data_IF_150756309772
#
_entry.id   IF_150756309772
#
_cell.length_a   1.000
_cell.length_b   1.000
_cell.length_c   1.000
_cell.angle_alpha   90.00
_cell.angle_beta   90.00
_cell.angle_gamma   90.00
#
_symmetry.space_group_name_H-M   'P 1'
#
loop_
_entity.id
_entity.type
_entity.pdbx_description
1 polymer ?
#
# COMPACT_ATOMS: atom_id res chain seq x y z
N UNK A 1 27.49 35.25 -2.18
CA UNK A 1 25.68 35.47 -2.28
C UNK A 1 25.10 34.09 -2.59
N UNK A 2 24.86 33.22 -1.30
CA UNK A 2 24.28 32.23 -1.30
C UNK A 2 22.76 32.37 -0.96
N UNK A 3 22.23 31.62 -2.31
CA UNK A 3 20.22 31.94 -2.48
C UNK A 3 19.96 30.52 -1.72
N UNK A 4 19.32 30.42 -0.69
CA UNK A 4 18.86 29.56 0.46
C UNK A 4 17.27 29.17 0.17
N UNK A 5 16.68 30.33 -0.73
CA UNK A 5 15.40 30.66 -0.40
C UNK A 5 14.26 29.34 -1.33
N UNK A 6 15.22 28.47 -2.23
CA UNK A 6 14.82 27.21 -2.97
C UNK A 6 14.67 25.97 -1.97
N UNK A 7 15.30 25.38 -1.30
CA UNK A 7 15.08 24.37 -0.17
C UNK A 7 13.97 24.42 0.35
N UNK A 8 13.40 24.92 0.92
CA UNK A 8 12.07 24.92 1.85
C UNK A 8 10.90 24.87 1.05
N UNK A 9 10.88 25.48 -0.11
CA UNK A 9 10.14 25.72 -0.78
C UNK A 9 9.60 24.03 -1.63
N UNK A 10 10.19 23.88 -2.13
CA UNK A 10 10.48 21.92 -2.77
C UNK A 10 10.00 21.39 -1.72
N UNK A 11 10.39 21.26 -0.74
CA UNK A 11 10.07 20.15 0.47
C UNK A 11 8.14 20.44 0.59
N UNK A 12 8.16 22.08 0.69
CA UNK A 12 6.52 22.13 1.13
C UNK A 12 5.61 21.67 0.15
N UNK A 13 5.82 21.78 -1.45
CA UNK A 13 5.23 21.42 -2.30
C UNK A 13 5.47 20.15 -3.14
N UNK A 14 6.56 18.95 -2.36
CA UNK A 14 6.65 18.16 -2.29
C UNK A 14 5.38 17.72 -1.38
N UNK A 15 5.45 17.83 -0.10
CA UNK A 15 4.23 17.45 0.58
C UNK A 15 2.98 17.42 0.30
N UNK A 16 2.49 18.60 0.30
CA UNK A 16 1.40 19.19 -0.50
C UNK A 16 0.68 17.91 -1.85
N UNK A 17 1.66 17.89 -2.98
CA UNK A 17 1.69 16.55 -3.83
C UNK A 17 1.32 15.28 -3.48
N UNK A 18 1.96 15.14 -2.31
CA UNK A 18 1.98 13.63 -1.86
C UNK A 18 0.27 13.90 -0.87
N UNK A 19 0.11 15.01 -0.37
CA UNK A 19 -1.36 14.56 0.28
C UNK A 19 -2.30 14.64 -0.83
N UNK A 20 -2.03 15.39 -1.64
CA UNK A 20 -2.96 15.41 -2.59
C UNK A 20 -3.28 13.94 -3.67
N UNK A 21 -1.82 13.22 -3.57
CA UNK A 21 -1.96 11.92 -3.82
C UNK A 21 -3.13 10.90 -2.98
N UNK A 22 -2.41 10.66 -1.76
CA UNK A 22 -3.21 10.07 -0.69
C UNK A 22 -4.44 10.45 -0.81
N UNK A 23 -5.39 11.71 -0.95
CA UNK A 23 -6.53 11.93 -1.05
C UNK A 23 -7.04 11.05 -1.97
N UNK A 24 -6.62 11.35 -3.39
CA UNK A 24 -7.05 10.22 -4.60
C UNK A 24 -7.44 9.06 -4.29
N UNK A 25 -6.17 8.07 -3.55
CA UNK A 25 -6.11 7.05 -3.36
C UNK A 25 -7.28 6.68 -1.97
N UNK A 26 -6.91 7.22 -1.22
CA UNK A 26 -8.35 7.15 -0.35
C UNK A 26 -9.73 7.11 -1.05
N UNK A 27 -9.96 8.31 -1.70
CA UNK A 27 -11.20 8.51 -2.53
C UNK A 27 -11.67 6.94 -3.80
N UNK A 28 -10.95 6.74 -4.61
CA UNK A 28 -11.01 5.68 -5.10
C UNK A 28 -10.73 4.56 -4.41
N UNK A 29 -9.84 4.74 -3.59
CA UNK A 29 -10.35 2.89 -2.38
C UNK A 29 -11.79 2.84 -2.00
N UNK A 30 -12.52 3.83 -1.69
CA UNK A 30 -13.39 3.91 -1.26
C UNK A 30 -14.90 3.98 -2.01
N UNK A 31 -14.37 4.15 -3.06
CA UNK A 31 -15.28 4.09 -4.55
C UNK A 31 -15.57 2.57 -4.22
N UNK A 32 -14.06 2.07 -4.84
CA UNK A 32 -14.19 0.63 -4.83
C UNK A 32 -14.99 -0.33 -4.36
N UNK A 33 -14.77 -0.18 -3.02
CA UNK A 33 -15.10 -0.85 -1.71
C UNK A 33 -17.07 -0.88 -1.99
N UNK A 34 -17.48 0.94 -2.33
CA UNK A 34 -19.02 1.19 -2.05
C UNK A 34 -19.39 0.50 -3.35
N UNK A 35 -18.75 0.38 -4.85
CA UNK A 35 -18.95 -0.13 -6.01
C UNK A 35 -19.54 -1.76 -6.24
N UNK A 36 -18.18 -2.38 -5.23
CA UNK A 36 -18.36 -3.88 -4.77
C UNK A 36 -19.62 -4.16 -4.05
N UNK A 37 -19.50 -3.75 -3.14
CA UNK A 37 -21.15 -3.71 -1.76
C UNK A 37 -22.28 -3.50 -2.96
N UNK A 38 -22.17 -2.18 -3.87
CA UNK A 38 -23.56 -1.90 -4.74
C UNK A 38 -23.83 -3.23 -5.32
N UNK A 39 -22.44 -3.55 -5.92
CA UNK A 39 -22.97 -4.90 -7.08
C UNK A 39 -23.49 -6.48 -6.20
N UNK A 40 -23.10 -6.37 -5.16
CA UNK A 40 -23.08 -8.03 -4.20
C UNK A 40 -24.56 -7.67 -3.90
N UNK A 41 -25.12 -6.50 -3.33
CA UNK A 41 -26.23 -5.87 -3.03
C UNK A 41 -27.39 -6.68 -3.95
N UNK A 42 -26.91 -5.93 -5.43
CA UNK A 42 -27.99 -6.06 -6.58
C UNK A 42 -28.18 -7.80 -6.91
N UNK A 43 -27.14 -8.73 -6.75
CA UNK A 43 -27.23 -9.98 -6.98
C UNK A 43 -28.54 -10.63 -5.98
N UNK A 44 -28.46 -10.19 -4.84
CA UNK A 44 -29.91 -10.36 -3.79
C UNK A 44 -29.47 -11.89 -3.04
N UNK A 45 -28.33 -12.51 -3.30
CA UNK A 45 -27.75 -13.46 -1.95
C UNK A 45 -27.78 -12.79 -1.01
N UNK A 46 -28.70 -14.10 -0.40
CA UNK A 46 -28.83 -13.58 1.03
C UNK A 46 -27.84 -15.19 1.78
N UNK A 47 -27.57 -14.48 3.26
CA UNK A 47 -26.99 -15.76 4.03
C UNK A 47 -27.57 -16.98 4.37
N UNK A 48 -27.58 -18.28 4.01
CA UNK A 48 -28.59 -19.40 4.37
C UNK A 48 -28.61 -19.16 5.84
N UNK A 49 -29.99 -19.94 6.51
CA UNK A 49 -30.34 -20.26 7.01
C UNK A 49 -29.74 -20.78 8.59
N UNK A 50 -28.87 -21.97 7.61
CA UNK A 50 -28.19 -22.95 9.06
C UNK A 50 -26.73 -22.50 8.85
N UNK A 51 -26.10 -21.44 8.08
CA UNK A 51 -24.82 -20.63 8.22
C UNK A 51 -24.77 -20.32 10.26
N UNK A 52 -23.11 -20.30 10.41
CA UNK A 52 -22.88 -19.93 11.23
C UNK A 52 -23.34 -18.68 11.37
N UNK A 53 -23.28 -17.32 10.79
CA UNK A 53 -23.80 -16.25 11.30
C UNK A 53 -24.23 -15.36 10.39
N UNK A 54 -24.77 -14.39 10.69
CA UNK A 54 -25.62 -13.28 9.51
C UNK A 54 -26.98 -13.90 9.27
N UNK A 55 -27.64 -14.99 8.79
CA UNK A 55 -28.18 -15.96 8.39
C UNK A 55 -29.79 -15.09 8.07
N UNK A 56 -29.91 -15.02 6.67
CA UNK A 56 -30.98 -14.00 6.33
C UNK A 56 -30.21 -12.87 5.79
N UNK A 57 -29.38 -12.24 6.12
CA UNK A 57 -28.97 -11.14 6.22
C UNK A 57 -28.61 -11.04 4.74
N UNK A 58 -28.54 -9.92 3.46
CA UNK A 58 -28.11 -9.47 2.24
C UNK A 58 -26.66 -9.78 2.19
N UNK A 59 -25.83 -10.39 1.25
CA UNK A 59 -24.78 -10.79 1.19
C UNK A 59 -24.20 -9.38 0.79
N UNK A 60 -23.37 -8.31 1.41
CA UNK A 60 -23.24 -7.12 0.56
C UNK A 60 -22.24 -6.57 1.62
N UNK A 61 -21.17 -7.46 2.00
CA UNK A 61 -19.80 -7.63 3.24
C UNK A 61 -19.22 -8.01 2.86
N UNK A 62 -17.58 -8.16 3.00
CA UNK A 62 -16.72 -9.63 3.23
C UNK A 62 -16.98 -10.47 4.21
N UNK A 63 -17.46 -10.43 5.04
CA UNK A 63 -17.47 -11.21 6.24
C UNK A 63 -18.75 -12.03 6.02
N UNK A 64 -20.18 -11.45 5.21
CA UNK A 64 -21.65 -12.27 5.19
C UNK A 64 -21.10 -13.08 3.56
N UNK A 65 -20.29 -12.47 2.90
CA UNK A 65 -19.83 -13.17 1.91
C UNK A 65 -18.63 -14.69 2.25
N UNK A 66 -18.42 -14.45 2.94
CA UNK A 66 -17.26 -15.24 3.19
C UNK A 66 -17.89 -16.51 4.12
N UNK A 67 -18.94 -16.04 5.12
CA UNK A 67 -19.55 -17.42 5.86
C UNK A 67 -20.88 -17.66 4.57
N UNK A 68 -21.59 -17.19 3.69
CA UNK A 68 -22.14 -17.86 2.69
C UNK A 68 -21.13 -18.78 1.60
N UNK A 69 -19.77 -18.55 1.53
CA UNK A 69 -19.08 -19.25 0.75
C UNK A 69 -18.93 -20.52 1.64
N UNK A 70 -18.69 -20.49 2.67
CA UNK A 70 -18.32 -21.46 3.73
C UNK A 70 -19.86 -22.31 3.66
N UNK A 71 -20.54 -21.93 3.51
CA UNK A 71 -21.88 -22.96 4.08
C UNK A 71 -22.30 -23.33 2.87
N UNK A 72 -21.70 -22.97 1.76
CA UNK A 72 -22.02 -23.76 0.52
C UNK A 72 -21.00 -24.71 0.39
N UNK A 73 -20.04 -24.34 1.08
CA UNK A 73 -18.69 -25.71 0.84
C UNK A 73 -19.67 -26.77 1.97
N UNK A 74 -20.20 -26.60 2.92
CA UNK A 74 -20.71 -27.70 3.73
C UNK A 74 -21.71 -28.66 2.99
N UNK A 75 -22.76 -27.32 2.51
CA UNK A 75 -23.44 -28.68 1.93
C UNK A 75 -22.79 -28.98 0.54
N UNK A 76 -22.03 -28.53 -0.20
CA UNK A 76 -21.54 -29.16 -1.19
C UNK A 76 -20.51 -31.00 -0.41
N UNK A 77 -19.66 -30.59 0.34
CA UNK A 77 -19.19 -32.26 1.23
C UNK A 77 -20.09 -32.63 1.78
N UNK A 78 -20.95 -32.37 2.10
CA UNK A 78 -22.19 -33.27 2.92
C UNK A 78 -22.53 -33.98 1.86
N UNK A 79 -23.50 -33.51 -0.02
CA UNK A 79 -23.53 -34.03 -0.90
C UNK A 79 -22.77 -35.43 -1.31
N UNK A 80 -21.25 -34.32 -1.34
CA UNK A 80 -20.74 -35.62 -1.72
C UNK A 80 -19.73 -36.45 -1.02
N UNK A 81 -20.10 -36.69 0.26
CA UNK A 81 -19.59 -37.45 1.24
C UNK A 81 -18.26 -37.83 1.75
N UNK A 82 -18.14 -35.92 1.70
CA UNK A 82 -16.75 -35.20 2.04
C UNK A 82 -15.57 -35.26 1.09
N UNK A 83 -15.77 -35.55 -0.35
CA UNK A 83 -15.01 -35.53 -1.50
C UNK A 83 -15.07 -34.51 -1.78
N UNK A 84 -14.13 -33.76 -2.50
CA UNK A 84 -13.80 -32.74 -3.48
C UNK A 84 -13.87 -32.90 -4.89
N UNK A 85 -13.91 -32.25 -5.73
CA UNK A 85 -14.60 -32.14 -6.92
C UNK A 85 -13.42 -33.14 -7.89
N UNK A 86 -12.05 -32.93 -7.50
CA UNK A 86 -11.17 -34.25 -7.56
C UNK A 86 -11.31 -35.18 -7.96
N UNK A 87 -11.61 -36.04 -6.32
CA UNK A 87 -12.42 -36.99 -5.89
C UNK A 87 -13.38 -37.63 -5.94
N UNK A 88 -14.04 -36.99 -7.60
CA UNK A 88 -15.49 -37.73 -7.64
C UNK A 88 -14.92 -38.52 -8.76
N UNK A 89 -15.75 -39.71 -9.28
CA UNK A 89 -15.97 -39.74 -10.37
C UNK A 89 -16.43 -38.72 -11.64
N UNK A 90 -16.20 -39.37 -13.18
CA UNK A 90 -16.48 -38.61 -13.91
C UNK A 90 -17.64 -38.39 -14.09
N UNK A 91 -18.37 -40.10 -13.95
CA UNK A 91 -19.98 -39.90 -14.04
C UNK A 91 -20.62 -39.85 -12.85
N UNK A 92 -20.12 -39.17 -11.70
CA UNK A 92 -21.00 -39.30 -10.45
C UNK A 92 -21.61 -38.23 -10.62
N UNK A 93 -23.28 -38.50 -10.30
CA UNK A 93 -24.34 -37.43 -10.38
C UNK A 93 -24.15 -36.54 -9.48
N UNK A 94 -23.48 -36.17 -8.12
CA UNK A 94 -23.04 -35.22 -7.67
C UNK A 94 -21.81 -34.14 -7.83
N UNK A 95 -21.05 -34.59 -8.73
CA UNK A 95 -19.85 -33.83 -9.75
C UNK A 95 -20.30 -32.48 -10.25
N UNK A 96 -21.48 -32.33 -10.48
CA UNK A 96 -22.54 -31.06 -11.03
C UNK A 96 -21.81 -30.15 -9.93
N UNK A 97 -23.38 -31.16 -9.00
CA UNK A 97 -23.04 -30.07 -7.41
C UNK A 97 -21.75 -29.43 -7.16
N UNK A 98 -21.11 -30.02 -7.06
CA UNK A 98 -19.49 -29.99 -6.34
C UNK A 98 -18.90 -28.74 -7.26
N UNK A 99 -18.98 -28.76 -8.68
CA UNK A 99 -18.54 -27.82 -9.63
C UNK A 99 -19.19 -26.16 -9.73
N UNK A 100 -20.21 -26.81 -9.83
CA UNK A 100 -21.22 -25.59 -8.95
C UNK A 100 -21.09 -24.39 -7.96
N UNK A 101 -20.78 -25.60 -7.07
CA UNK A 101 -19.93 -24.93 -5.52
C UNK A 101 -19.32 -24.15 -5.48
N UNK A 102 -18.45 -24.88 -5.88
CA UNK A 102 -16.19 -24.27 -6.17
C UNK A 102 -17.02 -22.89 -7.28
N UNK A 103 -17.47 -22.87 -8.17
CA UNK A 103 -17.86 -21.85 -9.14
C UNK A 103 -17.90 -20.28 -8.38
N UNK A 104 -19.20 -20.89 -7.41
CA UNK A 104 -20.02 -19.75 -6.66
C UNK A 104 -19.22 -19.71 -5.53
N UNK A 105 -18.30 -20.36 -4.68
CA UNK A 105 -17.72 -20.00 -3.90
C UNK A 105 -16.15 -18.75 -4.22
N UNK A 106 -15.87 -19.47 -5.74
CA UNK A 106 -14.63 -18.68 -6.24
C UNK A 106 -15.10 -17.50 -6.64
N UNK A 107 -16.42 -16.82 -7.24
CA UNK A 107 -17.09 -15.52 -7.33
C UNK A 107 -16.86 -14.47 -6.18
N UNK A 108 -17.57 -15.52 -5.29
CA UNK A 108 -18.00 -14.73 -3.89
C UNK A 108 -16.44 -14.55 -3.79
N UNK A 109 -15.71 -15.27 -3.40
CA UNK A 109 -13.75 -15.04 -2.60
C UNK A 109 -13.22 -13.91 -3.84
N UNK A 110 -13.52 -13.94 -5.21
CA UNK A 110 -13.40 -12.95 -6.15
C UNK A 110 -13.81 -11.77 -5.45
N UNK A 111 -15.21 -11.46 -4.70
CA UNK A 111 -15.57 -10.20 -4.57
C UNK A 111 -14.87 -9.60 -3.14
N UNK A 112 -14.51 -11.19 -2.31
CA UNK A 112 -13.60 -10.53 -0.79
C UNK A 112 -12.46 -10.02 -1.34
N UNK A 113 -11.88 -10.28 -2.39
CA UNK A 113 -10.55 -10.17 -2.41
C UNK A 113 -10.43 -8.62 -3.55
N UNK A 114 -11.93 -8.20 -3.82
CA UNK A 114 -11.72 -6.70 -4.47
C UNK A 114 -12.10 -5.94 -3.45
N UNK A 115 -12.84 -6.11 -2.16
CA UNK A 115 -12.95 -5.69 -0.59
C UNK A 115 -11.84 -5.52 -0.40
N UNK A 116 -10.72 -6.27 0.15
CA UNK A 116 -9.49 -6.43 0.51
C UNK A 116 -8.40 -5.24 -0.34
N UNK A 117 -8.57 -5.47 -1.77
CA UNK A 117 -7.58 -4.72 -2.53
C UNK A 117 -8.14 -3.28 -2.44
N UNK A 118 -9.22 -2.82 -2.24
CA UNK A 118 -9.91 -1.56 -2.54
C UNK A 118 -9.59 -0.99 -0.89
N UNK A 119 -9.72 -1.89 0.47
CA UNK A 119 -9.14 -1.34 1.75
C UNK A 119 -7.88 -1.00 1.58
N UNK A 120 -6.85 -1.51 1.10
CA UNK A 120 -5.23 -1.96 1.03
C UNK A 120 -4.67 -0.53 0.31
N UNK A 121 -5.71 0.13 -0.72
CA UNK A 121 -6.17 1.36 -1.55
C UNK A 121 -6.36 2.61 -0.61
N UNK A 122 -7.05 1.93 0.12
CA UNK A 122 -7.42 3.44 1.04
C UNK A 122 -5.96 3.60 2.54
N UNK A 123 -5.96 2.40 2.74
CA UNK A 123 -4.46 2.23 3.54
C UNK A 123 -3.15 3.07 3.15
N UNK A 124 -3.02 3.17 1.57
CA UNK A 124 -2.31 3.67 1.21
C UNK A 124 -2.52 5.01 1.20
N UNK A 125 -3.66 5.43 0.58
CA UNK A 125 -3.96 6.77 0.52
C UNK A 125 -3.44 7.43 1.57
N UNK A 126 -4.17 6.53 3.05
CA UNK A 126 -3.88 7.48 4.62
C UNK A 126 -2.06 7.38 4.50
N UNK A 127 -1.34 6.12 4.48
CA UNK A 127 -0.25 6.16 4.77
C UNK A 127 0.71 7.60 3.93
N UNK A 128 0.45 7.79 2.58
CA UNK A 128 0.56 8.94 2.21
C UNK A 128 0.15 10.00 2.53
N UNK A 129 -0.95 10.74 2.85
CA UNK A 129 -1.12 11.70 3.77
C UNK A 129 -0.90 12.03 4.99
N UNK A 130 -0.18 10.61 6.22
CA UNK A 130 0.90 11.03 7.46
C UNK A 130 1.82 11.61 6.85
N UNK A 131 2.71 10.88 5.88
CA UNK A 131 3.67 11.22 4.99
C UNK A 131 3.65 12.65 4.36
N UNK A 132 2.60 13.05 3.93
CA UNK A 132 3.00 14.01 3.54
C UNK A 132 2.81 15.48 4.37
N UNK A 133 1.84 14.96 5.60
CA UNK A 133 1.97 16.22 6.38
C UNK A 133 2.95 15.81 7.33
N UNK A 134 4.03 15.09 7.47
CA UNK A 134 4.77 14.88 8.00
C UNK A 134 6.03 15.76 7.21
N UNK A 135 6.21 15.60 5.86
CA UNK A 135 7.20 16.37 5.06
C UNK A 135 6.49 18.36 5.64
N UNK A 136 5.14 18.19 5.45
CA UNK A 136 4.60 19.97 5.29
C UNK A 136 5.14 20.48 6.34
N UNK A 137 5.23 19.67 7.74
CA UNK A 137 5.54 19.92 9.16
C UNK A 137 7.70 20.56 8.93
N UNK A 138 8.19 19.41 8.40
CA UNK A 138 9.48 19.54 7.87
C UNK A 138 9.62 20.64 7.12
N UNK A 139 8.85 20.84 6.22
CA UNK A 139 9.13 22.32 5.55
C UNK A 139 8.72 23.62 6.06
N UNK A 140 7.95 23.55 6.99
CA UNK A 140 7.07 24.91 7.67
C UNK A 140 8.52 24.97 9.07
N UNK A 141 8.97 24.14 9.66
CA UNK A 141 10.44 24.11 10.30
C UNK A 141 11.78 24.95 9.78
N UNK A 142 12.03 24.05 8.34
CA UNK A 142 13.27 24.69 7.59
C UNK A 142 13.09 25.95 7.28
N UNK A 143 11.65 26.61 6.68
CA UNK A 143 11.42 28.15 6.11
C UNK A 143 11.51 28.77 7.67
N UNK A 144 11.51 28.36 8.76
CA UNK A 144 11.85 28.88 9.87
C UNK A 144 13.08 29.25 10.40
N UNK A 145 13.80 28.34 10.17
CA UNK A 145 15.02 28.69 10.80
C UNK A 145 15.90 29.32 9.85
N UNK A 146 15.49 29.17 8.23
CA UNK A 146 16.18 30.16 7.16
C UNK A 146 15.72 31.47 7.64
N UNK A 147 14.72 31.74 8.12
CA UNK A 147 14.17 33.11 8.71
C UNK A 147 15.24 33.43 9.62
N UNK A 148 14.90 32.75 10.67
CA UNK A 148 15.80 33.29 11.96
C UNK A 148 17.43 33.45 11.57
N UNK A 149 18.14 32.86 10.70
CA UNK A 149 19.36 32.84 10.22
C UNK A 149 19.47 34.46 9.63
N UNK A 150 18.34 34.66 9.00
CA UNK A 150 18.19 35.90 7.84
C UNK A 150 18.16 37.12 9.02
N UNK A 151 17.59 36.61 10.37
CA UNK A 151 16.49 37.73 11.13
C UNK A 151 17.92 39.03 11.39
N UNK A 152 17.35 40.56 11.59
CA UNK A 152 18.41 41.37 11.74
C UNK A 152 20.10 41.14 12.68
N UNK A 153 20.72 41.48 11.99
CA UNK A 153 21.96 41.39 12.76
C UNK A 153 21.54 41.96 14.23
N UNK A 154 21.77 41.41 15.36
CA UNK A 154 21.44 41.80 16.25
C UNK A 154 22.62 42.94 16.77
N UNK A 155 22.40 44.15 15.95
CA UNK A 155 23.49 45.77 17.05
C UNK A 155 23.41 45.10 17.73
N UNK A 156 24.81 44.45 18.67
CA UNK A 156 25.20 44.57 19.77
C UNK A 156 25.72 46.22 19.99
N UNK A 157 25.46 46.64 21.27
CA UNK A 157 25.78 47.80 21.87
C UNK A 157 27.40 48.11 21.94
N UNK A 158 27.75 48.72 21.10
CA UNK A 158 29.51 48.91 20.74
C UNK A 158 29.78 48.81 21.94
N UNK A 159 30.33 47.67 22.43
CA UNK A 159 31.65 47.48 23.32
C UNK A 159 33.17 47.60 22.77
N UNK A 160 33.32 49.28 23.61
CA UNK A 160 34.67 49.50 23.09
C UNK A 160 35.64 48.48 22.86
N UNK A 161 36.98 49.19 21.42
CA UNK A 161 38.11 48.59 20.89
C UNK A 161 38.83 47.96 22.11
N UNK A 162 39.61 47.06 22.23
CA UNK A 162 40.84 47.17 22.19
C UNK A 162 42.04 45.98 21.83
N UNK A 163 43.41 46.23 21.12
CA UNK A 163 43.81 45.62 20.13
C UNK A 163 44.22 44.48 19.60
N UNK A 164 44.72 44.21 18.47
CA UNK A 164 44.64 43.25 18.06
C UNK A 164 46.14 42.72 18.38
N UNK A 165 46.57 41.63 18.50
CA UNK A 165 48.07 40.93 18.45
C UNK A 165 47.98 39.60 17.89
N UNK A 166 49.44 39.36 17.15
CA UNK A 166 49.15 38.89 16.02
C UNK A 166 50.42 37.21 16.08
N UNK A 167 49.66 36.31 15.67
CA UNK A 167 50.48 35.25 14.91
C UNK A 167 50.95 34.09 16.08
N UNK A 168 51.33 33.02 15.93
CA UNK A 168 51.84 32.20 14.84
C UNK A 168 50.94 31.16 14.46
N UNK A 169 51.22 30.59 13.10
CA UNK A 169 50.58 29.36 12.72
C UNK A 169 50.99 27.49 12.80
N UNK A 170 50.48 26.49 12.79
CA UNK A 170 50.46 25.59 12.83
C UNK A 170 48.97 24.16 12.60
N UNK A 171 49.09 24.48 11.76
CA UNK A 171 49.04 22.32 10.98
C UNK A 171 48.16 21.64 12.23
N UNK A 172 47.24 21.20 11.07
CA UNK A 172 46.48 19.97 11.37
C UNK A 172 47.78 18.63 11.51
N UNK A 173 47.29 17.77 12.57
CA UNK A 173 47.06 16.37 11.96
C UNK A 173 45.58 15.40 12.10
N UNK A 174 45.78 14.70 11.52
CA UNK A 174 45.18 13.31 11.50
C UNK A 174 44.08 12.73 12.50
N UNK A 175 43.54 12.41 11.80
CA UNK A 175 42.00 11.13 12.19
C UNK A 175 43.05 10.26 12.53
N UNK A 176 42.27 8.99 13.71
CA UNK A 176 42.18 7.59 13.61
C UNK A 176 40.63 7.62 14.04
N UNK A 177 40.30 6.38 13.56
CA UNK A 177 40.55 4.86 12.80
C UNK A 177 38.78 4.54 12.34
N UNK A 178 38.59 3.75 11.16
CA UNK A 178 37.37 3.17 10.79
C UNK A 178 37.93 1.49 10.87
N UNK A 179 37.14 0.67 10.73
CA UNK A 179 36.53 -0.24 10.07
C UNK A 179 35.05 -0.98 11.21
N UNK A 180 34.77 -1.84 10.79
CA UNK A 180 33.99 -2.36 9.71
C UNK A 180 32.83 -2.63 9.37
N UNK A 181 32.19 -2.20 7.99
CA UNK A 181 30.70 -2.99 8.16
C UNK A 181 30.37 -3.39 6.89
N UNK A 182 30.08 -4.77 6.33
CA UNK A 182 29.95 -5.75 5.83
C UNK A 182 29.44 -5.42 4.39
N UNK A 183 29.70 -5.93 3.26
CA UNK A 183 29.44 -6.25 1.90
C UNK A 183 27.82 -6.05 1.17
N UNK A 184 27.46 -5.82 0.30
CA UNK A 184 25.88 -6.17 -0.30
C UNK A 184 26.17 -7.36 -1.21
N UNK A 185 25.26 -8.10 -1.18
CA UNK A 185 24.88 -9.16 -1.49
C UNK A 185 24.53 -8.82 -3.12
N UNK A 186 25.33 -9.69 -3.74
CA UNK A 186 25.32 -9.67 -5.39
C UNK A 186 23.76 -9.61 -5.88
N UNK A 187 23.87 -9.10 -6.64
CA UNK A 187 22.29 -9.05 -7.76
C UNK A 187 22.01 -10.29 -8.74
N UNK A 188 20.90 -10.95 -8.58
CA UNK A 188 21.10 -12.26 -9.20
C UNK A 188 20.56 -11.97 -11.05
N UNK A 189 20.83 -12.57 -11.98
CA UNK A 189 20.89 -12.30 -12.94
C UNK A 189 19.34 -12.44 -13.54
N UNK A 190 19.28 -10.99 -14.53
CA UNK A 190 18.28 -10.72 -15.21
C UNK A 190 17.73 -11.84 -16.35
N UNK A 191 17.07 -13.18 -16.28
CA UNK A 191 16.64 -13.96 -17.50
C UNK A 191 15.98 -13.33 -18.31
N UNK A 192 16.06 -12.96 -19.54
CA UNK A 192 15.81 -12.63 -20.94
C UNK A 192 14.64 -13.56 -21.17
N UNK A 193 13.26 -13.31 -21.81
CA UNK A 193 12.61 -13.87 -22.38
C UNK A 193 13.01 -14.91 -23.48
N UNK A 194 13.10 -16.03 -23.88
CA UNK A 194 13.28 -16.30 -24.58
C UNK A 194 11.84 -16.38 -26.21
N UNK A 195 12.33 -16.36 -27.28
CA UNK A 195 10.83 -16.16 -28.50
C UNK A 195 10.18 -17.31 -28.14
N UNK A 196 9.13 -17.32 -28.55
CA UNK A 196 8.06 -18.31 -29.05
C UNK A 196 8.02 -18.49 -30.59
N UNK A 197 8.42 -19.65 -30.60
CA UNK A 197 8.45 -20.66 -32.16
C UNK A 197 7.46 -20.54 -32.53
N UNK A 198 6.53 -19.96 -33.65
CA UNK A 198 5.53 -20.07 -34.39
C UNK A 198 5.49 -21.65 -34.69
N UNK A 199 4.50 -22.40 -34.71
CA UNK A 199 4.13 -23.23 -35.50
C UNK A 199 3.53 -22.86 -36.41
N UNK A 200 3.78 -24.00 -37.51
CA UNK A 200 2.71 -23.50 -38.88
C UNK A 200 1.57 -24.98 -39.00
N UNK A 201 0.49 -24.34 -38.93
CA UNK A 201 -0.41 -24.83 -39.13
C UNK A 201 -0.45 -26.25 -40.24
N UNK A 202 -1.38 -27.24 -40.03
CA UNK A 202 -1.25 -28.26 -40.93
C UNK A 202 -2.14 -28.07 -42.39
N UNK A 203 -1.46 -28.82 -43.54
CA UNK A 203 -2.18 -28.66 -44.64
C UNK A 203 -3.16 -29.67 -44.93
#
# INVERSE_FOLDING_TARGET
MATSTGKSGGVKGLGLLTIILGIIFVVAGAVTVGAVSTNLAAEKITVADDASAFQGQLVDTPWEAWVQADIINHHALDASGGKTYSELDREDPVRETMMNASFLRASLFTSIVAFGVGLLVVGLGVSLLIIGLALRRVGSRLAADDVAVAGPARVAPAAAAAPVVAAPASTAPAAPAAAPATAPPAAAPVVSPEPVRREDPPA
#
